data_IF_325075351636
#
_entry.id   IF_325075351636
#
_cell.length_a   1.000
_cell.length_b   1.000
_cell.length_c   1.000
_cell.angle_alpha   90.00
_cell.angle_beta   90.00
_cell.angle_gamma   90.00
#
_symmetry.space_group_name_H-M   'P 1'
#
loop_
_entity.id
_entity.type
_entity.pdbx_description
1 polymer ?
#
# COMPACT_ATOMS: atom_id res chain seq x y z
N UNK A 1 -3.72 15.67 -2.69
CA UNK A 1 -1.82 15.41 -2.20
C UNK A 1 -1.08 14.54 -3.58
N UNK A 2 -1.50 13.23 -4.04
CA UNK A 2 -1.29 12.48 -4.96
C UNK A 2 -1.00 12.53 -6.17
N UNK A 3 -1.29 14.04 -6.74
CA UNK A 3 -1.33 14.20 -8.00
C UNK A 3 -0.04 15.01 -7.89
N UNK A 4 0.49 15.86 -6.96
CA UNK A 4 1.38 16.38 -6.63
C UNK A 4 2.84 15.63 -6.65
N UNK A 5 2.75 14.12 -6.60
CA UNK A 5 3.67 13.11 -6.48
C UNK A 5 3.64 12.55 -7.45
N UNK A 6 2.59 12.67 -9.00
CA UNK A 6 3.08 12.32 -10.22
C UNK A 6 2.11 11.45 -10.36
N UNK A 7 0.77 11.01 -9.63
CA UNK A 7 -0.75 10.95 -10.39
C UNK A 7 -1.58 11.60 -11.64
N UNK A 8 -1.02 10.79 -12.76
CA UNK A 8 -2.54 11.43 -13.74
C UNK A 8 -3.81 11.46 -12.96
N UNK A 9 -4.27 10.21 -12.17
CA UNK A 9 -5.66 10.74 -11.94
C UNK A 9 -5.80 10.20 -10.40
N UNK A 10 -6.62 10.47 -9.77
CA UNK A 10 -7.10 9.72 -8.39
C UNK A 10 -8.51 9.92 -8.47
N UNK A 11 -8.29 8.88 -7.95
CA UNK A 11 -10.60 8.55 -7.73
C UNK A 11 -11.12 8.39 -6.39
N UNK A 12 -11.92 8.61 -6.24
CA UNK A 12 -12.60 8.44 -4.37
C UNK A 12 -12.99 7.16 -4.74
N UNK A 13 -12.17 5.88 -3.43
CA UNK A 13 -12.37 5.13 -3.22
C UNK A 13 -13.85 4.24 -2.79
N UNK A 14 -14.29 5.32 -1.72
CA UNK A 14 -16.59 5.12 -1.62
C UNK A 14 -16.85 5.07 -2.86
N UNK A 15 -16.39 5.55 -4.04
CA UNK A 15 -16.99 5.33 -4.87
C UNK A 15 -18.22 4.32 -5.59
N UNK A 16 -18.98 4.10 -5.83
CA UNK A 16 -19.60 3.27 -6.41
C UNK A 16 -19.54 3.10 -8.31
N UNK A 17 -19.03 4.24 -8.49
CA UNK A 17 -18.62 4.11 -9.96
C UNK A 17 -16.83 4.24 -10.39
N UNK A 18 -16.10 3.80 -9.11
CA UNK A 18 -15.64 3.23 -9.04
C UNK A 18 -14.35 2.99 -10.12
N UNK A 19 -15.07 1.63 -10.11
CA UNK A 19 -14.15 0.69 -11.29
C UNK A 19 -14.64 1.25 -12.95
N UNK A 20 -15.86 1.38 -13.26
CA UNK A 20 -16.25 2.09 -14.24
C UNK A 20 -15.07 3.69 -14.59
N UNK A 21 -14.71 3.75 -13.51
CA UNK A 21 -14.25 5.63 -13.84
C UNK A 21 -12.32 5.14 -14.14
N UNK A 22 -11.91 3.87 -13.61
CA UNK A 22 -10.95 3.34 -13.76
C UNK A 22 -10.62 2.85 -15.23
N UNK A 23 -11.45 2.27 -15.76
CA UNK A 23 -11.54 1.65 -16.85
C UNK A 23 -11.56 2.45 -18.28
N UNK A 24 -12.67 3.43 -17.63
CA UNK A 24 -12.77 4.87 -18.55
C UNK A 24 -11.14 5.54 -19.11
N UNK A 25 -10.31 5.54 -17.91
CA UNK A 25 -9.56 5.86 -17.98
C UNK A 25 -8.18 5.03 -18.45
N UNK A 26 -7.84 3.45 -18.46
CA UNK A 26 -7.44 2.98 -18.96
C UNK A 26 -7.83 2.30 -20.79
N UNK A 27 -8.89 2.52 -21.19
CA UNK A 27 -8.99 1.77 -21.87
C UNK A 27 -8.47 2.31 -23.31
N UNK A 28 -7.55 3.25 -23.31
CA UNK A 28 -6.51 3.51 -24.62
C UNK A 28 -5.15 3.84 -23.86
N UNK A 29 -4.52 3.07 -22.76
CA UNK A 29 -3.36 2.88 -22.29
C UNK A 29 -3.05 1.64 -22.03
N UNK A 30 -1.46 1.49 -22.22
CA UNK A 30 -0.47 0.22 -21.93
C UNK A 30 -0.60 -0.01 -20.21
N UNK A 31 -1.41 -0.69 -19.69
CA UNK A 31 -1.64 -1.20 -18.27
C UNK A 31 -0.43 -1.69 -17.80
N UNK A 32 0.72 -1.42 -16.99
CA UNK A 32 2.07 -2.53 -16.93
C UNK A 32 1.71 -3.23 -15.28
N UNK A 33 0.62 -3.38 -15.05
CA UNK A 33 0.53 -3.89 -13.71
C UNK A 33 -0.76 -3.29 -12.65
N UNK A 34 -0.68 -3.46 -11.76
CA UNK A 34 -0.99 -3.11 -10.44
C UNK A 34 -0.77 -2.98 -9.18
N UNK A 35 -0.24 -2.07 -8.13
CA UNK A 35 0.13 -2.19 -6.87
C UNK A 35 -0.99 -2.55 -6.25
N UNK A 36 -1.86 -3.10 -5.35
CA UNK A 36 -2.38 -3.41 -4.19
C UNK A 36 -2.08 -3.10 -2.59
N UNK A 37 -2.69 -1.81 -2.51
CA UNK A 37 -2.57 -1.23 -1.02
C UNK A 37 -3.76 -0.88 -0.10
N UNK A 38 -4.04 -1.91 0.68
CA UNK A 38 -5.20 -1.34 1.65
C UNK A 38 -6.43 -2.18 1.60
N UNK A 39 -7.09 -2.48 2.34
CA UNK A 39 -8.49 -3.51 2.21
C UNK A 39 -9.50 -3.39 0.80
N UNK A 40 -9.56 -4.73 0.18
CA UNK A 40 -10.61 -4.93 -1.11
C UNK A 40 -9.77 -4.29 -2.34
N UNK A 41 -8.50 -3.74 -2.15
CA UNK A 41 -7.42 -3.41 -3.44
C UNK A 41 -7.44 -4.44 -3.94
N UNK A 42 -6.81 -5.33 -3.73
CA UNK A 42 -6.69 -6.31 -4.32
C UNK A 42 -7.47 -7.08 -5.17
N UNK A 43 -8.96 -6.81 -5.18
CA UNK A 43 -9.45 -7.94 -5.73
C UNK A 43 -10.26 -6.71 -6.76
N UNK A 44 -10.43 -5.21 -6.54
CA UNK A 44 -10.71 -4.48 -7.29
C UNK A 44 -9.95 -4.30 -8.66
N UNK A 45 -8.18 -4.61 -8.09
CA UNK A 45 -7.13 -4.10 -9.50
C UNK A 45 -7.29 -5.70 -9.87
N UNK A 46 -7.69 -6.71 -9.98
CA UNK A 46 -7.87 -8.00 -10.88
C UNK A 46 -9.13 -8.00 -11.45
N UNK A 47 -10.29 -7.56 -11.16
CA UNK A 47 -11.57 -6.68 -12.01
C UNK A 47 -11.32 -6.00 -12.93
N UNK A 48 -10.43 -4.55 -12.88
CA UNK A 48 -9.88 -3.74 -13.58
C UNK A 48 -8.99 -4.70 -14.65
N UNK A 49 -7.87 -5.15 -14.20
CA UNK A 49 -7.10 -5.49 -15.11
C UNK A 49 -7.53 -6.19 -15.67
N UNK A 50 -8.28 -7.36 -15.65
CA UNK A 50 -9.49 -8.12 -16.18
C UNK A 50 -9.53 -7.55 -17.60
N UNK A 51 -10.51 -6.30 -17.55
CA UNK A 51 -11.02 -5.67 -18.13
C UNK A 51 -10.07 -4.94 -19.27
N UNK A 52 -9.14 -4.98 -19.08
CA UNK A 52 -8.36 -3.82 -19.77
C UNK A 52 -7.44 -5.13 -20.77
N UNK A 53 -7.50 -4.27 -22.23
CA UNK A 53 -6.88 -4.95 -23.46
C UNK A 53 -5.79 -4.97 -22.80
N UNK A 54 -5.13 -3.94 -23.55
CA UNK A 54 -3.36 -4.01 -23.42
C UNK A 54 -2.80 -3.36 -21.68
N UNK A 55 -2.66 -4.91 -21.19
CA UNK A 55 -2.59 -4.95 -19.50
C UNK A 55 -1.35 -6.02 -19.74
N UNK A 56 -0.48 -5.91 -18.50
CA UNK A 56 0.27 -7.05 -17.58
C UNK A 56 -0.79 -7.41 -17.01
N UNK A 57 -1.52 -8.58 -16.52
CA UNK A 57 -1.95 -9.50 -15.85
C UNK A 57 -1.93 -9.21 -14.58
N UNK A 58 -1.24 -8.91 -13.83
CA UNK A 58 -0.57 -8.93 -12.59
C UNK A 58 -0.54 -7.93 -11.38
N UNK A 59 -1.15 -8.71 -10.18
CA UNK A 59 -1.04 -7.37 -8.88
C UNK A 59 -0.08 -7.69 -7.86
N UNK A 60 0.45 -6.72 -7.69
CA UNK A 60 1.65 -6.75 -6.27
C UNK A 60 0.54 -6.56 -5.49
N UNK A 61 0.68 -7.06 -4.03
CA UNK A 61 0.04 -6.89 -3.16
C UNK A 61 0.54 -6.66 -1.67
N UNK A 62 0.60 -5.33 -1.18
CA UNK A 62 1.13 -4.94 -0.10
C UNK A 62 0.57 -5.35 1.11
N UNK A 63 -0.63 -5.38 1.07
CA UNK A 63 -1.51 -5.59 2.41
C UNK A 63 -2.50 -6.75 2.05
N UNK A 64 -1.89 -7.54 3.64
CA UNK A 64 -2.38 -8.30 4.03
C UNK A 64 -4.23 -8.31 4.35
N UNK A 65 -5.13 -8.84 4.23
CA UNK A 65 -6.48 -9.19 4.55
C UNK A 65 -6.25 -9.17 6.42
N UNK A 66 -6.62 -8.36 6.82
CA UNK A 66 -6.53 -7.64 8.35
C UNK A 66 -8.24 -7.71 8.41
N UNK A 67 -8.21 -8.64 9.61
CA UNK A 67 -9.33 -8.98 10.33
C UNK A 67 -9.50 -7.54 11.43
N UNK A 68 -10.31 -6.88 11.07
CA UNK A 68 -10.36 -5.88 12.06
C UNK A 68 -10.39 -5.82 13.50
N UNK A 69 -9.84 -5.53 14.39
CA UNK A 69 -9.97 -5.36 16.28
C UNK A 69 -11.15 -6.58 16.59
N UNK A 70 -10.78 -7.61 16.82
CA UNK A 70 -11.33 -8.60 17.12
C UNK A 70 -10.25 -9.22 18.38
N UNK A 71 -11.13 -8.96 19.36
CA UNK A 71 -10.51 -9.46 20.91
C UNK A 71 -10.74 -10.97 21.57
N UNK A 72 -10.28 -12.00 21.75
CA UNK A 72 -10.59 -13.12 22.27
C UNK A 72 -9.51 -14.63 21.86
N UNK A 73 -9.84 -15.35 22.83
CA UNK A 73 -8.92 -16.59 22.83
C UNK A 73 -8.58 -17.45 21.51
N UNK A 74 -9.25 -17.26 20.51
CA UNK A 74 -9.37 -17.67 18.93
C UNK A 74 -8.39 -17.01 17.88
N UNK A 75 -8.65 -16.15 18.36
CA UNK A 75 -8.16 -14.89 17.10
C UNK A 75 -6.80 -15.19 16.14
N UNK A 76 -6.10 -15.94 17.03
CA UNK A 76 -4.72 -16.59 15.84
C UNK A 76 -5.36 -17.27 15.13
N UNK A 77 -6.26 -18.34 15.09
CA UNK A 77 -6.82 -19.34 14.49
C UNK A 77 -8.04 -18.76 13.96
N UNK A 78 -8.48 -17.94 13.82
CA UNK A 78 -9.49 -17.03 12.93
C UNK A 78 -8.59 -16.57 11.92
N UNK A 79 -7.35 -15.31 12.38
CA UNK A 79 -6.86 -14.81 11.44
C UNK A 79 -6.11 -15.77 10.50
N UNK A 80 -5.55 -17.08 10.45
CA UNK A 80 -5.64 -18.26 10.09
C UNK A 80 -6.48 -18.63 9.06
N UNK A 81 -7.60 -18.92 9.24
CA UNK A 81 -8.98 -19.40 8.73
C UNK A 81 -8.99 -17.91 7.50
N UNK A 82 -9.51 -16.94 8.11
CA UNK A 82 -9.24 -15.95 7.01
C UNK A 82 -8.56 -15.66 6.15
N UNK A 83 -7.15 -15.93 6.36
CA UNK A 83 -5.88 -15.66 5.58
C UNK A 83 -6.25 -16.92 3.92
N UNK A 84 -6.18 -17.64 4.86
CA UNK A 84 -5.94 -19.09 4.18
C UNK A 84 -7.59 -19.00 2.92
N UNK A 85 -8.48 -18.41 3.73
CA UNK A 85 -10.10 -18.37 3.30
C UNK A 85 -9.64 -17.41 1.90
N UNK A 86 -9.12 -16.33 2.41
CA UNK A 86 -8.83 -15.55 1.59
C UNK A 86 -8.11 -15.63 -0.16
N UNK A 87 -6.81 -16.01 0.59
CA UNK A 87 -6.08 -16.95 -0.72
C UNK A 87 -6.63 -17.96 -1.47
N UNK A 88 -7.68 -18.62 -0.96
CA UNK A 88 -8.10 -19.77 -2.05
C UNK A 88 -9.37 -18.82 -2.76
N UNK A 89 -9.83 -17.79 -2.34
CA UNK A 89 -11.32 -16.60 -3.14
C UNK A 89 -9.84 -16.33 -4.25
N UNK A 90 -9.01 -15.66 -3.65
CA UNK A 90 -8.02 -14.69 -4.66
C UNK A 90 -7.57 -15.88 -5.61
N UNK A 91 -7.13 -16.76 -5.29
CA UNK A 91 -6.27 -17.62 -6.45
C UNK A 91 -7.12 -18.05 -7.28
N UNK A 92 -8.38 -18.76 -6.48
CA UNK A 92 -9.59 -18.83 -7.73
C UNK A 92 -10.21 -17.63 -8.19
N UNK A 93 -10.26 -15.99 -7.94
CA UNK A 93 -10.54 -15.65 -9.07
C UNK A 93 -9.46 -14.61 -9.70
N UNK A 94 -8.36 -15.34 -9.48
CA UNK A 94 -7.05 -14.52 -10.48
C UNK A 94 -7.25 -15.42 -11.67
N UNK A 95 -7.25 -16.79 -11.15
CA UNK A 95 -7.37 -18.04 -12.13
C UNK A 95 -8.33 -17.53 -13.27
N UNK A 96 -10.04 -17.46 -13.19
CA UNK A 96 -10.72 -17.53 -13.67
C UNK A 96 -10.80 -15.76 -14.73
N UNK A 97 -10.24 -14.91 -14.10
CA UNK A 97 -9.65 -14.22 -14.54
C UNK A 97 -8.78 -13.72 -15.39
N UNK A 98 -7.45 -14.24 -15.43
CA UNK A 98 -6.49 -14.89 -16.15
C UNK A 98 -5.30 -13.93 -15.66
N UNK A 99 -5.67 -13.54 -14.49
CA UNK A 99 -4.85 -12.15 -13.84
C UNK A 99 -4.13 -13.43 -12.57
N UNK A 100 -2.64 -13.45 -12.56
CA UNK A 100 -1.57 -13.65 -11.58
C UNK A 100 -1.34 -12.32 -10.17
N UNK A 101 -1.30 -13.18 -9.09
CA UNK A 101 -0.86 -12.32 -8.56
C UNK A 101 0.57 -12.20 -7.06
N UNK A 102 1.06 -11.76 -6.60
CA UNK A 102 2.07 -11.96 -5.53
C UNK A 102 1.85 -11.00 -4.49
N UNK A 103 2.27 -11.61 -3.29
CA UNK A 103 2.63 -10.54 -2.23
C UNK A 103 3.84 -9.90 -1.87
N UNK A 104 4.01 -8.99 -2.03
CA UNK A 104 5.41 -7.91 -1.72
C UNK A 104 5.58 -7.64 0.16
N UNK A 105 6.73 -8.65 0.66
CA UNK A 105 7.09 -8.51 1.39
C UNK A 105 8.47 -7.45 2.14
N UNK A 106 8.14 -6.62 2.69
CA UNK A 106 8.78 -4.99 2.68
C UNK A 106 10.48 -5.86 3.43
N UNK A 107 9.71 -6.78 4.53
CA UNK A 107 10.91 -6.92 5.10
C UNK A 107 11.89 -7.85 4.43
N UNK A 108 11.83 -8.14 3.74
CA UNK A 108 12.82 -9.01 2.66
C UNK A 108 13.88 -8.35 2.14
N UNK A 109 13.82 -7.11 1.93
CA UNK A 109 14.90 -6.00 1.88
C UNK A 109 16.25 -6.25 2.79
N UNK A 110 15.85 -6.96 4.18
CA UNK A 110 16.71 -6.67 5.22
C UNK A 110 17.71 -7.42 4.77
N UNK A 111 17.62 -8.87 4.56
CA UNK A 111 18.59 -9.72 4.35
C UNK A 111 18.80 -10.46 3.12
N UNK A 112 17.98 -9.37 1.91
CA UNK A 112 18.46 -10.14 0.25
C UNK A 112 19.63 -8.97 -0.31
N UNK A 113 20.21 -8.19 0.24
CA UNK A 113 20.81 -7.08 -0.13
C UNK A 113 20.56 -5.54 -0.85
N UNK A 114 19.38 -5.96 -1.09
CA UNK A 114 18.11 -4.98 -1.79
C UNK A 114 18.46 -3.24 -0.68
N UNK A 115 17.85 -3.78 0.60
CA UNK A 115 17.88 -2.78 1.46
C UNK A 115 19.55 -1.66 1.12
N UNK A 116 20.85 -2.59 1.05
CA UNK A 116 21.61 -1.63 0.87
C UNK A 116 21.47 -0.68 -0.10
N UNK A 117 21.21 -1.21 -1.40
CA UNK A 117 20.98 -0.76 -2.74
C UNK A 117 20.72 0.61 -2.28
N UNK A 118 19.60 0.04 -2.23
CA UNK A 118 18.24 1.27 -2.20
C UNK A 118 18.43 2.25 -1.24
N UNK A 119 19.10 2.42 0.11
CA UNK A 119 18.83 3.17 0.85
C UNK A 119 20.33 3.89 1.26
N UNK A 120 21.61 3.37 0.76
CA UNK A 120 22.27 3.88 0.59
C UNK A 120 23.23 4.20 -1.00
N UNK A 121 22.40 3.83 -1.76
CA UNK A 121 22.80 4.60 -3.18
C UNK A 121 22.02 5.29 -3.90
N UNK A 122 20.72 4.13 -4.14
CA UNK A 122 19.71 5.24 -5.13
C UNK A 122 18.92 6.09 -4.27
N UNK A 123 18.19 5.91 -3.08
CA UNK A 123 17.42 6.75 -2.29
C UNK A 123 18.14 8.33 -2.08
N UNK A 124 19.23 8.48 -1.84
CA UNK A 124 19.92 9.48 -1.58
C UNK A 124 19.94 9.97 -2.90
N UNK A 125 20.71 9.63 -4.27
CA UNK A 125 21.00 10.07 -5.08
C UNK A 125 19.49 10.97 -5.74
N UNK A 126 18.67 10.01 -5.08
CA UNK A 126 17.21 10.04 -5.97
C UNK A 126 16.27 11.74 -4.93
N UNK A 127 16.64 11.33 -3.87
CA UNK A 127 16.55 12.81 -2.98
C UNK A 127 17.17 13.92 -3.12
N UNK A 128 18.76 13.70 -3.43
CA UNK A 128 19.37 14.88 -3.76
C UNK A 128 19.19 15.49 -5.32
N UNK A 129 19.09 14.88 -6.26
CA UNK A 129 17.86 15.35 -7.55
C UNK A 129 16.70 15.74 -7.55
N UNK A 130 16.42 15.69 -6.27
CA UNK A 130 14.49 15.81 -6.32
C UNK A 130 13.60 15.06 -6.62
N UNK A 131 13.35 13.82 -7.28
CA UNK A 131 13.35 12.99 -8.01
C UNK A 131 12.20 11.82 -7.25
N UNK A 132 12.95 12.14 -6.08
CA UNK A 132 12.14 11.05 -4.58
C UNK A 132 12.07 12.23 -3.68
N UNK A 133 10.48 12.45 -3.34
CA UNK A 133 9.67 13.74 -2.47
C UNK A 133 9.44 13.08 -1.37
N UNK A 134 10.00 13.56 0.06
CA UNK A 134 9.24 13.10 1.12
C UNK A 134 7.89 13.20 1.34
N UNK A 135 7.06 12.55 1.45
CA UNK A 135 5.59 13.19 1.41
C UNK A 135 4.68 11.78 2.00
N UNK A 136 3.86 12.09 3.33
CA UNK A 136 3.16 13.17 3.63
C UNK A 136 4.08 14.20 4.46
N UNK A 137 3.74 15.43 4.50
CA UNK A 137 4.64 16.60 5.36
C UNK A 137 4.57 15.91 6.52
N UNK A 138 5.96 16.29 7.24
CA UNK A 138 6.14 15.56 8.78
C UNK A 138 4.98 16.89 9.37
N UNK A 139 4.63 16.06 10.74
CA UNK A 139 4.05 16.81 12.12
C UNK A 139 4.83 16.49 12.82
N UNK A 140 6.07 17.40 13.20
CA UNK A 140 6.31 17.36 14.60
C UNK A 140 5.51 17.53 15.93
N UNK A 141 5.83 16.05 16.83
CA UNK A 141 5.26 15.72 17.97
C UNK A 141 5.63 16.92 18.86
N UNK A 142 7.14 16.61 19.27
CA UNK A 142 7.96 16.75 19.95
C UNK A 142 9.20 16.39 19.80
N UNK A 143 10.35 16.65 20.69
CA UNK A 143 11.35 16.22 21.10
C UNK A 143 11.59 15.53 22.47
N UNK A 144 11.83 14.20 22.33
CA UNK A 144 12.44 13.31 23.32
C UNK A 144 11.31 12.19 23.34
N UNK A 145 11.61 10.83 24.14
CA UNK A 145 11.09 9.74 24.36
C UNK A 145 9.89 9.82 24.89
N UNK A 146 9.65 10.69 26.16
CA UNK A 146 8.28 11.02 26.80
C UNK A 146 7.25 11.70 25.54
N UNK A 147 7.60 12.07 24.02
CA UNK A 147 6.72 12.34 23.00
C UNK A 147 5.93 11.18 22.79
N UNK A 148 6.29 9.88 22.72
CA UNK A 148 5.83 8.72 22.24
C UNK A 148 4.70 8.29 22.33
N UNK A 149 4.23 8.39 23.72
CA UNK A 149 2.75 7.93 23.84
C UNK A 149 1.50 9.24 23.10
N UNK A 150 2.05 10.47 23.54
CA UNK A 150 1.09 11.24 22.41
C UNK A 150 1.33 11.54 20.98
N UNK A 151 2.21 10.96 20.66
CA UNK A 151 2.38 10.67 18.96
C UNK A 151 1.54 9.24 18.90
N UNK A 152 1.35 8.30 19.61
CA UNK A 152 0.78 7.27 19.17
C UNK A 152 -0.36 7.48 19.84
N UNK A 153 -1.10 8.43 20.28
CA UNK A 153 -2.66 8.36 20.69
C UNK A 153 -2.81 9.60 19.29
N UNK A 154 -2.08 10.43 18.83
CA UNK A 154 -2.54 11.25 17.88
C UNK A 154 -2.48 10.05 16.61
N UNK A 155 -1.52 9.14 16.24
CA UNK A 155 -1.92 8.04 15.03
C UNK A 155 -3.08 7.18 15.23
N UNK A 156 -3.46 7.14 16.34
CA UNK A 156 -4.75 5.84 16.99
C UNK A 156 -6.07 6.78 16.68
N UNK A 157 -5.96 8.00 16.50
CA UNK A 157 -7.06 8.88 16.13
C UNK A 157 -7.14 9.22 14.40
N UNK A 158 -6.19 8.90 13.91
CA UNK A 158 -5.81 8.92 12.78
C UNK A 158 -5.39 10.31 12.03
N UNK A 159 -4.12 10.30 10.82
CA UNK A 159 -3.99 11.77 10.65
C UNK A 159 -4.19 11.97 9.37
N UNK A 160 -4.37 12.79 8.75
CA UNK A 160 -5.07 12.95 7.02
C UNK A 160 -3.41 13.56 6.81
N UNK A 161 -2.87 12.91 5.95
CA UNK A 161 -2.07 13.23 5.05
C UNK A 161 -0.58 14.11 5.43
N UNK A 162 -0.52 13.26 6.80
CA UNK A 162 0.43 14.00 7.53
C UNK A 162 1.73 12.51 8.35
N UNK A 163 3.12 12.90 8.53
CA UNK A 163 3.39 11.71 9.01
C UNK A 163 4.12 12.34 10.19
N UNK A 164 3.29 11.49 11.70
CA UNK A 164 3.67 12.34 12.80
C UNK A 164 5.64 11.66 12.85
N UNK A 165 6.08 12.80 13.76
CA UNK A 165 7.52 13.12 14.48
C UNK A 165 7.68 13.08 15.04
N UNK A 166 8.20 12.24 16.11
CA UNK A 166 9.10 12.31 17.13
C UNK A 166 10.68 13.04 17.11
N UNK A 167 11.41 14.30 17.47
CA UNK A 167 12.16 14.00 16.81
C UNK A 167 13.59 13.80 18.59
N UNK A 168 14.63 12.98 18.00
CA UNK A 168 15.50 13.31 19.15
C UNK A 168 16.40 14.21 19.77
N UNK A 169 17.42 14.66 20.63
CA UNK A 169 18.22 15.44 20.56
C UNK A 169 19.29 14.64 19.81
N UNK A 170 20.37 15.33 19.48
CA UNK A 170 21.46 14.85 18.78
C UNK A 170 22.55 14.17 20.14
N UNK A 171 22.52 13.00 20.47
CA UNK A 171 23.96 12.70 21.23
C UNK A 171 25.31 13.64 21.03
#
# INVERSE_FOLDING_TARGET
MVRRLGATHSFDYNSSSLQASILKVMKDREVVGAVAIGKGSAELCVDVLAQCTHARKFVAIVTYPQLESETGPLLVVRRVISFLSWNTKMTIKGLLKGVGWKFVFATTIVENGLGKVLYGEVLPTLLARGKFVPSPEPQVVGSGLEKLQEAMDMQKKGVSARKLVVTLPRA
#
